data_IF_353004063642
#
_entry.id   IF_353004063642
#
_cell.length_a   1.000
_cell.length_b   1.000
_cell.length_c   1.000
_cell.angle_alpha   90.00
_cell.angle_beta   90.00
_cell.angle_gamma   90.00
#
_symmetry.space_group_name_H-M   'P 1'
#
loop_
_entity.id
_entity.type
_entity.pdbx_description
1 polymer ?
#
# COMPACT_ATOMS: atom_id res chain seq x y z
N UNK A 1 15.41 -7.96 -12.58
CA UNK A 1 14.17 -7.52 -12.42
C UNK A 1 14.94 -6.26 -13.24
N UNK A 2 14.99 -5.51 -14.62
CA UNK A 2 16.03 -4.19 -15.09
C UNK A 2 15.37 -3.34 -14.47
N UNK A 3 14.33 -3.15 -13.66
CA UNK A 3 13.83 -1.90 -13.08
C UNK A 3 14.54 -1.42 -11.90
N UNK A 4 14.33 -2.71 -10.93
CA UNK A 4 15.12 -2.63 -9.83
C UNK A 4 16.96 -2.63 -10.18
N UNK A 5 17.21 -3.12 -10.57
CA UNK A 5 18.90 -2.90 -10.75
C UNK A 5 19.18 -1.53 -11.02
N UNK A 6 18.35 -1.27 -12.02
CA UNK A 6 18.09 0.93 -11.69
C UNK A 6 18.90 1.47 -11.19
N UNK A 7 17.22 0.98 -9.99
CA UNK A 7 17.26 1.79 -8.74
C UNK A 7 18.74 1.71 -8.38
N UNK A 8 19.18 0.56 -7.67
CA UNK A 8 19.89 0.12 -7.35
C UNK A 8 21.60 0.56 -7.78
N UNK A 9 21.23 0.95 -9.03
CA UNK A 9 22.49 1.87 -9.61
C UNK A 9 22.21 3.65 -9.48
N UNK A 10 21.37 3.81 -8.92
CA UNK A 10 20.88 5.44 -8.58
C UNK A 10 20.27 5.83 -10.11
N UNK A 11 19.51 5.20 -10.87
CA UNK A 11 18.82 4.96 -12.16
C UNK A 11 16.81 5.46 -11.32
N UNK A 12 16.55 5.87 -10.22
CA UNK A 12 15.70 5.58 -9.73
C UNK A 12 14.29 6.24 -10.81
N UNK A 13 14.74 7.12 -11.72
CA UNK A 13 13.52 7.57 -12.52
C UNK A 13 13.04 6.94 -13.34
N UNK A 14 14.50 6.22 -14.18
CA UNK A 14 14.10 5.48 -15.00
C UNK A 14 13.64 4.09 -14.73
N UNK A 15 14.26 3.67 -13.15
CA UNK A 15 13.90 2.12 -12.81
C UNK A 15 12.27 2.23 -12.08
N UNK A 16 11.84 3.06 -11.69
CA UNK A 16 10.18 3.38 -11.59
C UNK A 16 9.56 3.04 -12.89
N UNK A 17 10.19 3.87 -14.16
CA UNK A 17 9.36 3.52 -15.56
C UNK A 17 9.24 2.37 -15.49
N UNK A 18 10.52 1.91 -15.94
CA UNK A 18 10.81 -0.30 -15.99
C UNK A 18 9.72 -0.87 -15.18
N UNK A 19 9.72 -0.67 -13.81
CA UNK A 19 8.80 -1.35 -13.19
C UNK A 19 7.22 -0.67 -13.49
N UNK A 20 6.91 0.03 -13.48
CA UNK A 20 5.32 0.42 -14.17
C UNK A 20 5.28 -0.01 -15.31
N UNK A 21 5.90 0.09 -16.30
CA UNK A 21 5.95 -0.56 -17.25
C UNK A 21 5.51 -2.02 -17.18
N UNK A 22 6.18 -2.91 -16.32
CA UNK A 22 6.86 -4.50 -16.20
C UNK A 22 5.30 -4.97 -15.15
N UNK A 23 4.53 -3.96 -14.71
CA UNK A 23 3.80 -3.88 -13.85
C UNK A 23 2.33 -3.95 -14.71
N UNK A 24 2.16 -2.89 -16.14
CA UNK A 24 0.73 -3.28 -16.97
C UNK A 24 1.08 -3.92 -17.78
N UNK A 25 2.64 -4.98 -17.73
CA UNK A 25 2.55 -5.92 -18.66
C UNK A 25 1.93 -7.79 -17.99
N UNK A 26 2.11 -7.50 -16.79
CA UNK A 26 1.85 -8.11 -15.67
C UNK A 26 0.32 -8.58 -15.35
N UNK A 27 -0.54 -7.20 -15.40
CA UNK A 27 -1.48 -7.29 -15.33
C UNK A 27 -2.26 -7.30 -16.58
N UNK A 28 -2.09 -7.75 -17.46
CA UNK A 28 -2.50 -7.49 -19.09
C UNK A 28 -2.73 -9.52 -19.25
N UNK A 29 -1.95 -10.64 -18.54
CA UNK A 29 -1.50 -11.62 -18.54
C UNK A 29 -3.11 -12.23 -17.85
N UNK A 30 -3.53 -13.50 -18.44
CA UNK A 30 -4.62 -14.44 -18.19
C UNK A 30 -4.59 -15.22 -16.67
N UNK A 31 -3.45 -15.03 -16.10
CA UNK A 31 -2.72 -15.31 -15.13
C UNK A 31 -2.02 -14.30 -14.32
N UNK A 32 -2.32 -13.50 -13.29
CA UNK A 32 -1.74 -12.48 -12.71
C UNK A 32 -0.94 -12.74 -11.64
N UNK A 33 0.55 -12.67 -11.66
CA UNK A 33 1.06 -13.35 -10.73
C UNK A 33 1.62 -12.28 -9.81
N UNK A 34 0.59 -12.38 -8.77
CA UNK A 34 0.52 -11.14 -7.47
C UNK A 34 1.80 -11.57 -6.66
N UNK A 35 2.67 -12.50 -6.67
CA UNK A 35 4.33 -12.43 -5.91
C UNK A 35 4.87 -11.36 -6.35
N UNK A 36 4.54 -11.36 -8.04
CA UNK A 36 5.88 -10.81 -9.03
C UNK A 36 5.34 -9.10 -8.67
N UNK A 37 3.82 -8.93 -9.00
CA UNK A 37 3.44 -7.63 -8.11
C UNK A 37 3.67 -6.81 -7.63
N UNK A 38 3.91 -8.00 -6.08
CA UNK A 38 4.03 -7.54 -4.98
C UNK A 38 5.50 -6.91 -4.76
N UNK A 39 5.91 -7.50 -5.27
CA UNK A 39 7.43 -6.98 -4.95
C UNK A 39 8.10 -5.48 -6.14
N UNK A 40 7.15 -5.82 -7.07
CA UNK A 40 7.26 -4.12 -8.25
C UNK A 40 6.64 -2.96 -6.72
N UNK A 41 5.60 -3.27 -6.79
CA UNK A 41 4.51 -2.41 -5.84
C UNK A 41 5.29 -1.86 -4.22
N UNK A 42 5.84 -2.75 -3.75
CA UNK A 42 7.42 -1.90 -2.86
C UNK A 42 8.16 -1.86 -2.62
N UNK A 43 8.85 -1.81 -3.77
CA UNK A 43 9.88 -1.05 -4.75
C UNK A 43 9.41 0.34 -5.21
N UNK A 44 8.74 0.72 -5.86
CA UNK A 44 7.80 1.83 -6.08
C UNK A 44 7.71 2.40 -5.01
N UNK A 45 7.02 1.83 -4.07
CA UNK A 45 6.59 2.72 -2.81
C UNK A 45 7.37 2.79 -2.05
N UNK A 46 9.00 2.59 -1.96
CA UNK A 46 10.64 2.94 -1.38
C UNK A 46 10.93 4.18 -1.53
N UNK A 47 10.80 3.95 -3.13
CA UNK A 47 10.97 5.38 -3.85
C UNK A 47 10.28 6.44 -4.53
N UNK A 48 9.20 6.43 -3.49
CA UNK A 48 7.53 7.14 -4.32
C UNK A 48 7.71 8.27 -2.66
N UNK A 49 7.05 9.31 -3.12
CA UNK A 49 6.14 10.89 -2.94
C UNK A 49 4.98 9.93 -2.14
N UNK A 50 4.22 10.37 -1.18
CA UNK A 50 2.99 10.13 -0.57
C UNK A 50 1.91 10.21 -1.57
N UNK A 51 1.94 10.88 -2.87
CA UNK A 51 0.81 10.63 -3.83
C UNK A 51 0.89 9.11 -4.79
N UNK A 52 2.32 9.27 -5.04
CA UNK A 52 2.52 7.87 -5.84
C UNK A 52 2.43 6.62 -5.01
N UNK A 53 2.98 6.44 -3.44
CA UNK A 53 2.73 5.89 -2.70
C UNK A 53 0.93 5.28 -2.57
N UNK A 54 0.23 6.64 -2.82
CA UNK A 54 -1.73 6.55 -1.96
C UNK A 54 -2.15 5.54 -3.65
N UNK A 55 -1.29 5.98 -4.90
CA UNK A 55 -1.94 5.13 -6.21
C UNK A 55 -1.51 3.78 -6.01
N UNK A 56 -0.04 3.12 -5.34
CA UNK A 56 0.61 2.17 -5.50
C UNK A 56 -0.31 1.40 -4.69
N UNK A 57 -1.01 2.10 -3.89
CA UNK A 57 -1.57 1.06 -3.07
C UNK A 57 -3.01 0.91 -2.89
N UNK A 58 -3.75 1.99 -3.50
CA UNK A 58 -4.83 1.49 -4.88
C UNK A 58 -5.27 0.46 -5.37
N UNK A 59 -3.63 0.60 -6.57
CA UNK A 59 -3.10 -0.72 -7.34
C UNK A 59 -3.13 -1.98 -6.41
N UNK A 60 -2.86 -2.03 -5.65
CA UNK A 60 -2.33 -3.01 -4.19
C UNK A 60 -3.59 -3.81 -4.06
N UNK A 61 -4.56 -3.05 -3.87
CA UNK A 61 -5.81 -3.08 -2.89
C UNK A 61 -6.86 -4.19 -4.09
N UNK A 62 -6.71 -3.04 -5.23
CA UNK A 62 -7.74 -3.48 -6.32
C UNK A 62 -6.91 -5.27 -7.08
N UNK A 63 -5.32 -5.44 -6.66
CA UNK A 63 -4.90 -6.88 -7.38
C UNK A 63 -5.09 -7.48 -6.02
N UNK A 64 -5.19 -7.25 -4.65
CA UNK A 64 -5.71 -8.51 -3.87
C UNK A 64 -7.01 -8.89 -4.06
N UNK A 65 -7.61 -8.02 -4.24
CA UNK A 65 -9.65 -8.42 -4.40
C UNK A 65 -9.43 -9.27 -5.54
N UNK A 66 -8.69 -9.15 -7.40
CA UNK A 66 -8.70 -9.75 -8.02
C UNK A 66 -8.11 -11.00 -7.93
N UNK A 67 -6.76 -11.29 -7.10
CA UNK A 67 -6.14 -12.47 -7.42
C UNK A 67 -6.40 -13.79 -6.58
N UNK A 68 -7.37 -13.61 -5.79
CA UNK A 68 -7.90 -14.99 -5.25
C UNK A 68 -6.97 -15.34 -3.98
N UNK A 69 -6.22 -14.78 -3.40
CA UNK A 69 -5.24 -15.24 -2.22
C UNK A 69 -3.66 -15.50 -3.09
N UNK A 70 -3.31 -15.37 -3.95
CA UNK A 70 -2.14 -15.39 -4.69
C UNK A 70 -1.47 -14.13 -4.21
N UNK A 71 -1.77 -13.08 -3.55
CA UNK A 71 -1.03 -11.52 -3.43
C UNK A 71 -0.47 -12.27 -1.87
N UNK A 72 0.90 -12.12 -1.63
CA UNK A 72 1.46 -12.52 -0.19
C UNK A 72 0.43 -11.67 1.01
N UNK A 73 0.19 -12.60 1.91
CA UNK A 73 -0.08 -11.64 3.52
C UNK A 73 0.80 -10.70 3.80
N UNK A 74 1.93 -11.05 3.69
CA UNK A 74 3.26 -10.80 4.71
C UNK A 74 3.06 -9.28 3.63
N UNK A 75 3.08 -8.74 2.44
CA UNK A 75 3.02 -7.99 1.79
C UNK A 75 1.38 -7.22 2.13
N UNK A 76 0.64 -7.34 2.79
CA UNK A 76 -0.61 -7.36 2.75
C UNK A 76 -0.29 -6.05 3.93
N UNK A 77 0.31 -7.04 4.92
CA UNK A 77 0.59 -6.73 6.34
C UNK A 77 1.65 -5.45 6.23
N UNK A 78 2.13 -5.04 5.62
CA UNK A 78 3.41 -4.04 4.98
C UNK A 78 2.79 -3.03 5.10
N UNK A 79 1.34 -2.90 3.77
CA UNK A 79 1.06 -1.79 3.42
C UNK A 79 0.00 -1.28 4.07
N UNK A 80 -0.50 -2.21 4.83
CA UNK A 80 -1.11 -1.98 6.09
C UNK A 80 -0.50 -0.84 7.10
N UNK A 81 0.63 -1.62 7.55
CA UNK A 81 1.66 -0.34 8.79
C UNK A 81 2.46 0.48 7.91
N UNK A 82 2.59 0.27 6.45
CA UNK A 82 2.85 1.85 5.96
C UNK A 82 1.73 3.17 6.10
N UNK A 83 0.80 2.18 5.59
CA UNK A 83 -0.47 3.36 5.87
C UNK A 83 -1.08 3.70 6.99
N UNK A 84 -0.92 3.28 7.77
CA UNK A 84 -0.91 3.45 9.24
C UNK A 84 -0.11 4.30 9.93
N UNK A 85 1.23 4.28 9.44
CA UNK A 85 2.40 4.91 9.87
C UNK A 85 2.27 6.80 9.17
N UNK A 86 1.47 6.43 8.10
CA UNK A 86 1.25 7.90 7.11
C UNK A 86 0.32 8.34 7.93
N UNK A 87 -0.72 7.43 8.45
CA UNK A 87 -1.44 8.33 8.61
C UNK A 87 -1.14 8.98 10.01
N UNK A 88 -0.77 8.57 11.14
CA UNK A 88 -0.47 8.88 12.10
C UNK A 88 0.75 10.05 11.99
N UNK A 89 1.53 9.93 11.01
CA UNK A 89 2.30 11.31 10.75
C UNK A 89 1.16 12.75 10.05
N UNK A 90 0.61 12.09 9.36
CA UNK A 90 -0.67 13.40 8.68
C UNK A 90 -0.72 13.70 10.03
N UNK A 91 -2.02 13.24 10.78
CA UNK A 91 -2.57 13.47 12.38
C UNK A 91 -1.63 14.11 13.42
N UNK A 92 -0.50 13.85 13.28
CA UNK A 92 0.48 14.62 13.99
C UNK A 92 0.79 16.17 13.48
N UNK A 93 0.75 15.97 11.87
CA UNK A 93 0.84 17.44 11.25
C UNK A 93 -0.62 18.23 11.07
N UNK A 94 -1.54 17.35 12.09
CA UNK A 94 -3.03 18.53 11.90
C UNK A 94 -3.49 18.31 10.18
N UNK A 95 -2.94 17.73 9.53
CA UNK A 95 -3.30 17.36 8.32
C UNK A 95 -5.03 16.02 7.83
N UNK A 96 -5.38 16.58 9.25
CA UNK A 96 -6.81 15.14 8.81
C UNK A 96 -7.30 14.91 7.68
N UNK A 97 -7.26 15.93 6.89
CA UNK A 97 -8.03 14.90 5.34
C UNK A 97 -6.93 13.64 4.97
N UNK A 98 -5.52 14.24 5.02
CA UNK A 98 -4.27 13.25 4.67
C UNK A 98 -4.60 11.91 5.27
N UNK A 99 -4.79 12.46 6.94
CA UNK A 99 -4.71 11.08 8.11
C UNK A 99 -5.93 9.98 7.88
N UNK A 100 -7.16 10.67 7.00
CA UNK A 100 -8.54 9.94 6.93
C UNK A 100 -7.98 9.25 5.72
N UNK A 101 -7.04 9.29 5.04
CA UNK A 101 -6.91 8.94 3.51
C UNK A 101 -5.90 7.67 3.92
N UNK A 102 -5.06 7.92 4.41
CA UNK A 102 -4.40 6.79 4.69
C UNK A 102 -5.11 5.85 6.01
N UNK A 103 -5.38 6.34 6.82
CA UNK A 103 -6.24 4.73 7.98
C UNK A 103 -6.95 4.43 7.12
N UNK A 104 -7.78 4.91 6.01
CA UNK A 104 -9.16 3.96 5.26
C UNK A 104 -7.65 3.25 4.48
N UNK A 105 -6.93 3.28 3.93
CA UNK A 105 -5.86 2.62 3.19
C UNK A 105 -5.95 1.33 3.83
N UNK A 106 -5.28 1.54 5.06
CA UNK A 106 -4.91 0.40 6.63
C UNK A 106 -6.14 -0.16 6.70
N UNK A 107 -7.31 0.22 6.89
CA UNK A 107 -8.52 -0.59 7.66
C UNK A 107 -9.00 -1.40 6.29
N UNK A 108 -9.03 -0.75 4.51
CA UNK A 108 -9.23 -1.34 3.88
C UNK A 108 -8.16 -2.70 3.60
N UNK A 109 -7.02 -2.62 3.94
CA UNK A 109 -5.84 -3.31 3.75
C UNK A 109 -6.06 -4.59 4.85
N UNK A 110 -6.58 -4.44 6.07
CA UNK A 110 -6.51 -5.19 7.45
C UNK A 110 -8.32 -6.20 7.04
N UNK A 111 -9.09 -5.87 6.14
CA UNK A 111 -10.01 -6.91 6.01
C UNK A 111 -9.51 -7.86 5.25
N UNK A 112 -8.43 -7.55 4.88
CA UNK A 112 -7.84 -9.18 3.43
C UNK A 112 -7.13 -9.94 4.45
N UNK A 113 -6.96 -9.88 5.89
CA UNK A 113 -6.35 -10.77 6.81
C UNK A 113 -7.15 -11.48 7.74
N UNK A 114 -7.14 -12.51 7.41
CA UNK A 114 -8.33 -13.52 7.94
C UNK A 114 -7.96 -13.90 9.42
N UNK A 115 -7.16 -13.23 10.27
CA UNK A 115 -7.26 -13.39 11.49
C UNK A 115 -7.04 -12.08 12.03
N UNK A 116 -8.35 -11.50 12.91
CA UNK A 116 -8.28 -10.01 13.72
C UNK A 116 -7.43 -10.34 14.58
N UNK A 117 -6.07 -10.05 14.74
CA UNK A 117 -5.16 -10.10 15.95
C UNK A 117 -5.71 -8.70 16.42
N UNK A 118 -5.01 -8.95 17.59
CA UNK A 118 -5.25 -7.55 18.69
C UNK A 118 -4.89 -6.23 18.18
N UNK A 119 -3.90 -6.43 17.24
CA UNK A 119 -3.27 -5.29 16.76
C UNK A 119 -4.48 -4.43 15.41
N UNK A 120 -5.08 -5.22 14.73
CA UNK A 120 -6.12 -4.42 14.05
C UNK A 120 -8.08 -4.08 14.56
N UNK A 121 -7.53 -4.48 16.00
CA UNK A 121 -8.55 -4.11 16.68
C UNK A 121 -8.40 -3.47 17.55
N UNK A 122 -6.91 -2.87 17.96
CA UNK A 122 -6.38 -1.64 18.18
C UNK A 122 -7.02 -0.53 17.39
N UNK A 123 -6.23 -0.76 16.31
CA UNK A 123 -6.43 0.47 15.02
C UNK A 123 -7.86 0.73 14.68
N UNK A 124 -8.57 -0.26 14.52
CA UNK A 124 -10.08 0.13 14.30
C UNK A 124 -10.35 0.90 15.34
N UNK A 125 -10.17 0.70 17.11
CA UNK A 125 -10.71 1.53 17.90
C UNK A 125 -10.01 2.86 17.87
N UNK A 126 -8.97 3.06 17.67
CA UNK A 126 -7.78 4.39 17.25
C UNK A 126 -8.50 5.10 16.21
N UNK A 127 -9.16 4.24 15.15
CA UNK A 127 -9.24 5.40 13.73
C UNK A 127 -10.58 5.81 14.02
N UNK A 128 -11.78 4.98 15.01
CA UNK A 128 -12.79 5.45 15.53
C UNK A 128 -12.76 7.10 16.23
N UNK A 129 -11.88 6.78 17.42
CA UNK A 129 -11.55 7.89 18.29
C UNK A 129 -11.36 9.25 17.20
N UNK A 130 -10.19 9.04 16.32
CA UNK A 130 -9.76 9.80 15.22
C UNK A 130 -10.77 10.66 14.66
N UNK A 131 -11.71 9.95 13.99
CA UNK A 131 -13.28 9.99 13.20
C UNK A 131 -14.07 10.82 13.69
N UNK A 132 -14.33 10.47 15.46
CA UNK A 132 -15.21 11.43 15.85
C UNK A 132 -14.72 12.50 16.76
N UNK A 133 -13.04 12.44 16.80
CA UNK A 133 -12.40 14.35 17.24
C UNK A 133 -12.56 15.18 15.73
N UNK A 134 -12.41 14.55 14.20
CA UNK A 134 -12.09 15.44 13.35
C UNK A 134 -14.09 15.75 12.55
N UNK A 135 -14.59 15.30 13.35
CA UNK A 135 -16.09 15.60 12.94
C UNK A 135 -16.98 16.38 14.42
N UNK A 136 -16.20 16.42 15.16
CA UNK A 136 -16.84 17.62 16.46
C UNK A 136 -16.11 19.03 16.18
#
# INVERSE_FOLDING_TARGET
MVGMSCIENGYKTYGIKCLKSGMSMICKRNEVDGVRLSRIIREIINESEDEEILDMIDKAITMIKSTDGIYPKKEIEWLMGISWNKGNKSRYKQDNRRAKEWYNKAITLSENIERRDEIIEKMNKEYQIFINEINK
#
